data_IF_909538259462
#
_entry.id   IF_909538259462
#
_cell.length_a   1.000
_cell.length_b   1.000
_cell.length_c   1.000
_cell.angle_alpha   90.00
_cell.angle_beta   90.00
_cell.angle_gamma   90.00
#
_symmetry.space_group_name_H-M   'P 1'
#
loop_
_entity.id
_entity.type
_entity.pdbx_description
1 polymer ?
#
# COMPACT_ATOMS: atom_id res chain seq x y z
N UNK A 1 22.26 13.26 -12.50
CA UNK A 1 22.08 11.96 -12.82
C UNK A 1 21.08 11.45 -14.06
N UNK A 2 21.28 11.57 -15.03
CA UNK A 2 19.60 10.89 -16.12
C UNK A 2 19.11 9.81 -15.39
N UNK A 3 18.03 10.32 -14.90
CA UNK A 3 17.46 8.75 -14.45
C UNK A 3 17.01 7.73 -16.05
N UNK A 4 17.54 6.43 -15.89
CA UNK A 4 17.56 5.58 -16.75
C UNK A 4 15.93 5.19 -17.19
N UNK A 5 15.22 5.55 -17.91
CA UNK A 5 13.50 5.76 -18.34
C UNK A 5 13.28 4.79 -18.57
N UNK A 6 14.18 3.75 -19.09
CA UNK A 6 13.79 2.23 -19.22
C UNK A 6 13.60 1.29 -17.82
N UNK A 7 13.71 1.90 -17.03
CA UNK A 7 14.63 0.95 -16.03
C UNK A 7 12.97 1.38 -15.01
N UNK A 8 12.22 2.61 -14.91
CA UNK A 8 11.48 2.73 -14.65
C UNK A 8 10.53 2.67 -14.99
N UNK A 9 10.25 2.63 -16.35
CA UNK A 9 9.08 1.93 -17.21
C UNK A 9 8.88 0.15 -16.71
N UNK A 10 9.92 -0.18 -16.53
CA UNK A 10 9.74 -1.83 -15.93
C UNK A 10 9.03 -1.65 -14.42
N UNK A 11 9.46 -1.18 -13.70
CA UNK A 11 8.94 -1.39 -12.55
C UNK A 11 7.48 -0.62 -12.53
N UNK A 12 7.02 0.54 -13.19
CA UNK A 12 5.77 0.94 -13.14
C UNK A 12 4.77 -0.23 -13.75
N UNK A 13 5.20 -0.56 -14.60
CA UNK A 13 4.65 -1.80 -15.17
C UNK A 13 4.68 -2.94 -14.51
N UNK A 14 5.02 -3.42 -13.92
CA UNK A 14 5.52 -4.50 -12.80
C UNK A 14 4.42 -4.26 -11.78
N UNK A 15 4.74 -2.95 -11.03
CA UNK A 15 3.73 -2.12 -10.01
C UNK A 15 2.09 -2.26 -10.11
N UNK A 16 2.02 -1.65 -11.76
CA UNK A 16 0.56 -2.05 -12.08
C UNK A 16 0.11 -2.77 -12.21
N UNK A 17 0.89 -4.10 -12.76
CA UNK A 17 -0.14 -5.28 -12.96
C UNK A 17 0.08 -5.88 -11.75
N UNK A 18 1.03 -5.78 -10.71
CA UNK A 18 0.64 -6.36 -9.66
C UNK A 18 -0.79 -5.88 -8.70
N UNK A 19 -0.73 -4.91 -8.83
CA UNK A 19 -1.92 -3.90 -8.39
C UNK A 19 -3.40 -4.42 -8.63
N UNK A 20 -2.87 -4.35 -10.14
CA UNK A 20 -4.65 -5.10 -10.92
C UNK A 20 -4.50 -6.73 -10.24
N UNK A 21 -3.51 -7.30 -10.67
CA UNK A 21 -4.05 -8.85 -10.33
C UNK A 21 -4.12 -8.99 -8.77
N UNK A 22 -3.49 -8.05 -7.74
CA UNK A 22 -4.47 -8.50 -6.16
C UNK A 22 -5.87 -7.33 -6.32
N UNK A 23 -6.09 -7.08 -6.93
CA UNK A 23 -7.98 -6.67 -7.73
C UNK A 23 -8.79 -7.74 -7.83
N UNK A 24 -7.95 -8.42 -8.72
CA UNK A 24 -8.60 -9.30 -9.33
C UNK A 24 -8.64 -10.61 -8.25
N UNK A 25 -8.00 -10.64 -7.42
CA UNK A 25 -8.39 -11.79 -6.29
C UNK A 25 -9.23 -11.22 -5.04
N UNK A 26 -9.76 -10.13 -5.24
CA UNK A 26 -10.41 -9.63 -4.15
C UNK A 26 -11.90 -10.36 -4.45
N UNK A 27 -12.88 -10.24 -3.40
CA UNK A 27 -14.19 -10.99 -3.58
C UNK A 27 -15.03 -9.67 -3.98
N UNK A 28 -15.67 -10.24 -5.55
CA UNK A 28 -16.29 -9.15 -6.12
C UNK A 28 -18.26 -8.32 -5.19
N UNK A 29 -18.09 -9.15 -4.32
CA UNK A 29 -19.28 -8.96 -3.23
C UNK A 29 -19.00 -7.52 -2.20
N UNK A 30 -17.74 -7.68 -2.07
CA UNK A 30 -17.13 -6.96 -0.89
C UNK A 30 -16.46 -5.54 -1.05
N UNK A 31 -16.94 -4.42 -0.46
CA UNK A 31 -15.78 -3.23 -0.11
C UNK A 31 -14.28 -3.77 0.21
N UNK A 32 -13.36 -3.20 -0.58
CA UNK A 32 -11.89 -3.60 -0.47
C UNK A 32 -11.27 -2.63 -0.72
N UNK A 33 -10.50 -2.17 -0.04
CA UNK A 33 -8.76 -1.68 -0.26
C UNK A 33 -7.69 -2.29 -0.14
N UNK A 34 -6.49 -2.46 -1.07
CA UNK A 34 -5.67 -2.79 -1.06
C UNK A 34 -4.57 -1.98 -1.31
N UNK A 35 -3.27 -2.17 -0.50
CA UNK A 35 -2.04 -1.23 -1.27
C UNK A 35 -1.47 -2.17 -1.81
N UNK A 36 -1.10 -2.41 -3.19
CA UNK A 36 0.03 -2.65 -3.95
C UNK A 36 1.41 -2.45 -3.40
N UNK A 37 1.80 -1.04 -3.36
CA UNK A 37 2.41 -0.61 -2.95
C UNK A 37 2.94 -1.20 -1.11
N UNK A 38 2.36 -1.23 -0.41
CA UNK A 38 2.66 -1.97 0.74
C UNK A 38 3.17 -2.96 0.87
N UNK A 39 2.42 -4.44 -0.02
CA UNK A 39 2.94 -5.41 -0.40
C UNK A 39 4.54 -5.78 -0.96
N UNK A 40 4.51 -4.90 -2.10
CA UNK A 40 5.64 -4.80 -2.69
C UNK A 40 6.93 -4.48 -1.67
N UNK A 41 6.93 -3.27 -0.98
CA UNK A 41 7.50 -3.31 0.23
C UNK A 41 8.26 -4.33 1.37
N UNK A 42 6.77 -4.90 1.77
CA UNK A 42 7.14 -6.24 2.40
C UNK A 42 8.27 -7.21 1.32
N UNK A 43 7.57 -7.61 0.10
CA UNK A 43 8.23 -8.68 -0.42
C UNK A 43 9.75 -8.12 -0.96
N UNK A 44 10.03 -6.78 -0.76
CA UNK A 44 11.62 -6.58 -1.12
C UNK A 44 12.39 -6.50 0.55
N UNK A 45 11.45 -6.25 1.46
CA UNK A 45 12.53 -6.57 2.79
C UNK A 45 12.13 -8.22 2.78
N UNK A 46 11.64 -9.43 2.08
CA UNK A 46 11.78 -10.67 2.41
C UNK A 46 12.97 -10.95 1.40
N UNK A 47 13.11 -10.06 0.07
CA UNK A 47 13.77 -10.62 -1.26
C UNK A 47 15.54 -10.11 -0.54
N UNK A 48 15.52 -8.99 0.25
CA UNK A 48 17.19 -8.60 0.99
C UNK A 48 17.52 -10.09 1.21
N UNK A 49 16.55 -10.88 2.08
CA UNK A 49 17.01 -12.03 2.39
C UNK A 49 17.26 -13.11 2.23
N UNK A 50 15.92 -13.34 0.95
CA UNK A 50 16.20 -14.23 0.22
C UNK A 50 17.31 -14.57 -0.79
N UNK A 51 17.70 -15.85 -0.92
CA UNK A 51 18.31 -16.76 -2.46
C UNK A 51 17.52 -17.89 -3.18
N UNK A 52 18.38 -17.50 -3.88
CA UNK A 52 18.20 -18.94 -5.14
C UNK A 52 16.56 -19.10 -6.18
N UNK A 53 16.04 -20.08 -5.95
CA UNK A 53 14.43 -20.00 -6.37
C UNK A 53 13.55 -18.90 -5.91
N UNK A 54 13.31 -18.54 -4.56
CA UNK A 54 12.36 -17.49 -4.00
C UNK A 54 12.95 -16.45 -4.24
N UNK A 55 13.94 -15.93 -4.44
CA UNK A 55 14.95 -14.63 -4.89
C UNK A 55 14.00 -14.38 -6.35
N UNK A 56 14.33 -15.26 -6.90
CA UNK A 56 14.00 -15.08 -8.34
C UNK A 56 12.47 -15.27 -8.84
N UNK A 57 11.74 -16.05 -7.52
CA UNK A 57 9.86 -15.52 -7.77
C UNK A 57 9.61 -14.45 -7.01
N UNK A 58 10.20 -14.03 -6.60
CA UNK A 58 9.93 -11.81 -6.26
C UNK A 58 10.09 -11.24 -7.02
N UNK A 59 11.91 -11.43 -7.24
CA UNK A 59 12.07 -10.48 -8.58
C UNK A 59 11.01 -10.48 -9.60
N UNK A 60 10.38 -11.67 -10.47
CA UNK A 60 9.50 -11.73 -11.26
C UNK A 60 8.19 -10.90 -10.86
N UNK A 61 8.27 -11.16 -9.94
CA UNK A 61 6.73 -10.16 -10.03
C UNK A 61 6.58 -8.76 -9.42
N UNK A 62 7.76 -8.16 -8.74
CA UNK A 62 8.23 -7.22 -8.37
C UNK A 62 8.91 -5.83 -9.60
N UNK A 63 9.46 -6.98 -10.12
CA UNK A 63 10.64 -5.90 -10.95
C UNK A 63 10.24 -6.35 -12.52
N UNK A 64 9.82 -7.44 -13.26
CA UNK A 64 9.42 -7.95 -14.24
C UNK A 64 10.80 -7.82 -15.59
N UNK A 65 12.22 -8.40 -14.59
CA UNK A 65 13.34 -7.92 -14.96
C UNK A 65 14.32 -7.29 -15.08
N UNK A 66 13.74 -6.07 -14.01
CA UNK A 66 14.96 -5.37 -13.84
C UNK A 66 16.60 -6.24 -13.37
N UNK A 67 17.60 -5.25 -13.51
CA UNK A 67 18.52 -5.94 -12.75
C UNK A 67 18.53 -5.67 -11.28
N UNK A 68 19.16 -6.59 -10.92
CA UNK A 68 19.14 -7.66 -9.30
C UNK A 68 19.14 -6.13 -8.65
N UNK A 69 20.90 -5.29 -8.76
CA UNK A 69 21.25 -4.15 -7.73
C UNK A 69 20.49 -3.05 -7.95
N UNK A 70 19.41 -3.26 -8.69
CA UNK A 70 18.31 -1.44 -8.68
C UNK A 70 17.47 -1.72 -7.81
N UNK A 71 16.76 -3.12 -7.36
CA UNK A 71 15.03 -3.70 -6.88
C UNK A 71 14.94 -3.03 -6.04
N UNK A 72 16.09 -3.20 -4.93
CA UNK A 72 15.60 -2.57 -3.29
C UNK A 72 16.26 -1.19 -3.40
N UNK A 73 16.99 -0.45 -4.20
CA UNK A 73 17.38 0.91 -3.90
C UNK A 73 16.22 1.73 -4.94
N UNK A 74 15.13 1.23 -5.77
CA UNK A 74 14.47 1.66 -6.69
C UNK A 74 13.07 1.87 -5.70
N UNK A 75 12.87 0.57 -4.51
CA UNK A 75 11.69 0.63 -3.57
C UNK A 75 12.01 1.54 -2.81
N UNK A 76 13.18 1.23 -2.01
CA UNK A 76 13.79 2.23 -0.80
C UNK A 76 13.46 3.57 -0.92
N UNK A 77 13.55 4.22 -2.43
CA UNK A 77 13.21 5.47 -2.75
C UNK A 77 12.03 5.66 -3.06
N UNK A 78 11.54 4.77 -3.76
CA UNK A 78 10.02 4.87 -3.73
C UNK A 78 9.21 5.26 -2.21
N UNK A 79 9.48 4.34 -1.28
CA UNK A 79 9.08 4.09 -0.13
C UNK A 79 9.54 5.61 0.52
N UNK A 80 11.10 6.57 0.22
CA UNK A 80 11.21 7.71 1.12
C UNK A 80 10.20 8.50 0.07
N UNK A 81 9.74 8.50 -0.85
CA UNK A 81 9.22 9.55 -1.46
C UNK A 81 8.20 9.51 -1.18
N UNK A 82 7.03 8.60 -1.04
CA UNK A 82 5.73 8.11 -0.39
C UNK A 82 6.13 8.74 0.93
N UNK A 83 6.98 8.82 2.12
CA UNK A 83 7.47 9.41 3.61
C UNK A 83 7.26 10.82 3.33
N UNK A 84 8.08 11.20 2.46
CA UNK A 84 8.01 12.64 2.56
C UNK A 84 6.98 13.12 1.05
N UNK A 85 6.20 12.62 1.12
CA UNK A 85 4.55 13.55 0.49
C UNK A 85 4.34 14.65 1.29
N UNK A 86 4.34 15.60 0.55
CA UNK A 86 3.90 17.22 1.47
C UNK A 86 2.55 17.75 0.46
N UNK A 87 2.39 19.46 0.70
CA UNK A 87 1.98 19.91 -0.27
C UNK A 87 0.26 19.45 0.25
N UNK A 88 -0.53 19.13 1.22
CA UNK A 88 -1.60 18.68 1.70
C UNK A 88 -1.44 17.37 1.25
N UNK A 89 -0.69 16.86 0.99
CA UNK A 89 -0.78 15.28 1.37
C UNK A 89 0.25 14.64 3.03
N UNK A 90 -0.56 13.82 3.23
CA UNK A 90 -0.08 13.15 4.81
C UNK A 90 0.09 11.58 4.20
N UNK A 91 1.63 10.89 4.50
CA UNK A 91 1.46 9.26 3.96
C UNK A 91 2.41 8.80 5.70
N UNK A 92 2.29 7.65 6.12
CA UNK A 92 3.22 7.30 6.59
C UNK A 92 3.20 5.36 6.39
N UNK A 93 4.51 4.86 6.72
CA UNK A 93 4.57 3.79 6.38
C UNK A 93 5.23 3.04 7.88
N UNK A 94 4.33 1.89 8.33
CA UNK A 94 4.98 1.56 9.55
C UNK A 94 5.60 0.04 8.43
N UNK A 95 6.97 -0.04 9.12
CA UNK A 95 7.97 -1.33 8.39
C UNK A 95 8.24 -2.26 9.33
N UNK A 96 7.89 -3.57 9.57
CA UNK A 96 8.64 -4.32 10.67
C UNK A 96 9.23 -5.72 10.40
N UNK A 97 9.72 -6.17 10.65
CA UNK A 97 10.68 -7.72 10.81
C UNK A 97 10.34 -8.13 12.33
N UNK A 98 9.66 -8.77 12.84
CA UNK A 98 9.63 -9.31 14.00
C UNK A 98 10.05 -10.85 13.86
N UNK A 99 10.79 -11.16 15.36
CA UNK A 99 11.80 -11.87 14.78
C UNK A 99 11.05 -13.33 16.52
N UNK A 100 10.78 -14.56 16.25
CA UNK A 100 11.20 -15.43 17.55
C UNK A 100 12.44 -15.48 18.34
N UNK A 101 12.26 -14.96 19.33
CA UNK A 101 13.64 -14.80 20.21
C UNK A 101 14.72 -15.87 20.45
N UNK A 102 13.53 -17.30 19.64
CA UNK A 102 15.02 -18.51 19.71
C UNK A 102 15.92 -18.40 18.72
N UNK A 103 15.27 -17.31 17.69
CA UNK A 103 16.42 -16.89 16.48
C UNK A 103 17.32 -15.81 16.71
N UNK A 104 18.33 -16.10 15.88
CA UNK A 104 19.43 -14.89 15.68
C UNK A 104 19.13 -14.57 14.08
N UNK A 105 19.54 -12.85 13.99
CA UNK A 105 18.99 -12.35 12.55
C UNK A 105 20.39 -11.58 11.84
N UNK A 106 20.31 -12.33 10.89
CA UNK A 106 22.09 -11.99 10.15
C UNK A 106 21.98 -10.31 9.68
N UNK A 107 23.08 -9.89 10.24
CA UNK A 107 23.04 -8.45 10.27
C UNK A 107 23.46 -7.93 9.04
N UNK A 108 24.12 -8.33 8.11
CA UNK A 108 24.10 -7.98 6.95
C UNK A 108 22.63 -7.54 6.25
N UNK A 109 21.33 -8.45 6.84
CA UNK A 109 20.09 -8.75 6.51
C UNK A 109 19.22 -7.34 6.96
N UNK A 110 19.56 -7.43 8.47
CA UNK A 110 18.92 -6.26 9.18
C UNK A 110 19.53 -5.34 8.66
N UNK A 111 20.62 -4.70 8.91
CA UNK A 111 21.13 -3.16 8.37
C UNK A 111 20.83 -2.99 7.01
N UNK A 112 20.15 -3.91 5.87
CA UNK A 112 19.83 -3.51 4.40
C UNK A 112 18.17 -3.05 4.72
N UNK A 113 17.64 -3.93 5.63
CA UNK A 113 16.37 -2.91 5.62
C UNK A 113 15.93 -2.51 7.21
N UNK A 114 16.32 -2.02 8.04
CA UNK A 114 17.11 -0.83 8.92
C UNK A 114 17.18 0.42 7.66
N UNK A 115 18.08 -0.04 7.20
CA UNK A 115 18.62 1.29 5.99
C UNK A 115 17.81 1.92 5.19
N UNK A 116 16.58 1.20 4.50
CA UNK A 116 16.13 0.94 3.22
C UNK A 116 15.03 1.65 3.25
N UNK A 117 14.62 0.60 4.21
CA UNK A 117 13.37 0.92 4.68
C UNK A 117 12.32 1.39 6.08
N UNK A 118 13.92 1.69 7.08
CA UNK A 118 13.12 2.21 8.41
C UNK A 118 12.42 1.44 9.21
N UNK A 119 13.05 -0.10 8.67
CA UNK A 119 12.01 -0.97 9.12
C UNK A 119 12.30 -1.33 10.84
N UNK A 120 11.21 -1.94 11.77
CA UNK A 120 11.79 -1.54 13.35
C UNK A 120 12.50 -3.79 13.12
N UNK A 121 13.34 -3.72 13.69
CA UNK A 121 13.60 -5.15 13.99
C UNK A 121 13.62 -5.23 15.13
N UNK A 122 13.27 -6.07 15.61
CA UNK A 122 13.20 -6.35 17.40
C UNK A 122 12.60 -8.26 17.38
N UNK A 123 13.61 -8.89 18.26
CA UNK A 123 12.74 -10.36 18.87
C UNK A 123 11.94 -10.18 19.55
N UNK A 124 10.98 -10.90 19.89
CA UNK A 124 9.83 -11.08 20.60
C UNK A 124 10.00 -12.77 21.48
N UNK A 125 8.94 -12.97 21.84
CA UNK A 125 8.86 -14.13 22.96
C UNK A 125 7.16 -14.36 22.31
N UNK A 126 7.34 -14.89 20.82
CA UNK A 126 6.12 -15.87 19.91
C UNK A 126 5.40 -16.30 21.15
N UNK A 127 5.94 -17.28 22.38
CA UNK A 127 4.99 -17.74 22.95
C UNK A 127 4.04 -16.80 23.73
N UNK A 128 4.35 -15.71 24.07
CA UNK A 128 3.06 -14.76 24.67
C UNK A 128 2.31 -13.88 23.95
N UNK A 129 1.61 -14.89 22.73
CA UNK A 129 0.92 -14.66 21.76
C UNK A 129 0.21 -13.13 21.82
N UNK A 130 -0.46 -12.56 22.38
CA UNK A 130 -1.43 -11.52 22.97
C UNK A 130 -0.17 -10.43 23.41
N UNK A 131 0.67 -10.89 24.21
CA UNK A 131 1.08 -9.46 24.67
C UNK A 131 2.27 -9.38 23.27
N UNK A 132 3.11 -9.65 22.46
CA UNK A 132 3.32 -10.02 21.19
C UNK A 132 2.64 -9.38 19.96
N UNK A 133 1.59 -9.65 20.12
CA UNK A 133 0.26 -9.18 18.84
C UNK A 133 0.46 -7.00 19.32
N UNK A 134 -0.13 -7.18 20.62
CA UNK A 134 -0.27 -6.31 21.13
C UNK A 134 1.10 -5.35 21.14
N UNK A 135 1.68 -5.23 21.02
CA UNK A 135 3.00 -4.91 20.71
C UNK A 135 3.56 -4.47 19.39
N UNK A 136 3.07 -5.23 18.49
CA UNK A 136 3.25 -5.04 17.20
C UNK A 136 1.92 -3.75 16.49
N UNK A 137 0.83 -4.40 17.11
CA UNK A 137 0.10 -3.31 16.78
C UNK A 137 -0.06 -1.91 17.38
N UNK A 138 0.56 -2.16 18.49
CA UNK A 138 0.29 -0.52 18.83
C UNK A 138 1.37 -0.10 17.95
N UNK A 139 3.23 -0.13 17.58
CA UNK A 139 3.53 -0.23 16.93
C UNK A 139 3.16 0.14 15.64
N UNK A 140 2.25 -0.41 14.73
CA UNK A 140 1.36 0.25 13.35
C UNK A 140 0.85 1.20 13.72
N UNK A 141 -0.11 0.88 14.47
CA UNK A 141 -0.72 2.20 15.64
C UNK A 141 -0.70 3.07 15.82
N UNK A 142 0.72 3.73 16.06
CA UNK A 142 1.47 4.39 16.76
C UNK A 142 2.04 5.11 15.32
N UNK A 143 2.85 4.70 14.12
CA UNK A 143 3.46 5.32 13.12
C UNK A 143 2.22 5.45 12.18
N UNK A 144 1.18 5.12 12.23
CA UNK A 144 0.03 5.13 11.27
C UNK A 144 -0.90 6.28 12.12
N UNK A 145 -0.55 6.88 13.28
CA UNK A 145 -1.46 7.60 13.63
C UNK A 145 -2.62 7.46 14.15
N UNK A 146 -3.19 6.20 14.65
CA UNK A 146 -4.18 5.43 15.07
C UNK A 146 -4.83 4.99 13.73
N UNK A 147 -4.57 4.92 12.80
CA UNK A 147 -5.77 4.71 11.54
C UNK A 147 -5.64 3.26 11.26
N UNK A 148 -4.59 2.63 11.54
CA UNK A 148 -4.49 1.31 11.55
C UNK A 148 -3.85 0.83 12.65
N UNK A 149 -4.99 -0.35 13.35
CA UNK A 149 -4.99 -1.08 14.84
C UNK A 149 -5.31 -2.00 14.21
N UNK A 150 -4.97 -2.76 15.01
CA UNK A 150 -5.33 -4.71 15.04
C UNK A 150 -5.09 -5.40 13.93
N UNK A 151 -4.26 -5.10 13.53
CA UNK A 151 -3.66 -5.80 11.97
C UNK A 151 -3.27 -6.82 12.02
N UNK A 152 -2.51 -7.79 13.27
CA UNK A 152 -2.32 -8.75 13.84
C UNK A 152 -2.83 -9.78 15.04
N UNK A 153 -3.22 -10.47 14.05
CA UNK A 153 -3.97 -11.18 15.41
C UNK A 153 -2.98 -12.69 16.17
N UNK A 154 -3.26 -12.36 17.33
CA UNK A 154 -2.58 -12.94 18.08
C UNK A 154 -2.05 -14.70 17.46
N UNK A 155 -3.43 -15.27 16.98
CA UNK A 155 -3.03 -16.62 16.70
C UNK A 155 -2.11 -17.06 15.34
N UNK A 156 -1.74 -15.54 14.80
CA UNK A 156 -0.53 -15.50 13.39
C UNK A 156 0.29 -15.97 13.98
N UNK A 157 0.95 -15.96 14.96
CA UNK A 157 1.97 -16.40 16.09
C UNK A 157 2.34 -17.48 16.06
N UNK A 158 1.29 -18.48 16.25
CA UNK A 158 1.21 -19.80 16.68
C UNK A 158 2.45 -20.38 15.53
N UNK A 159 3.29 -20.61 16.17
CA UNK A 159 4.20 -21.64 15.01
C UNK A 159 5.25 -20.81 14.29
N UNK A 160 5.44 -19.24 14.41
CA UNK A 160 5.84 -18.51 13.23
C UNK A 160 7.09 -18.57 13.81
N UNK A 161 8.08 -18.12 12.78
CA UNK A 161 9.77 -18.14 12.89
C UNK A 161 10.12 -16.35 13.12
N UNK A 162 9.11 -15.88 12.24
CA UNK A 162 9.08 -14.46 12.02
C UNK A 162 7.58 -13.81 11.55
N UNK A 163 7.70 -12.50 11.38
CA UNK A 163 6.31 -11.66 10.98
C UNK A 163 6.91 -10.57 10.22
N UNK A 164 6.68 -10.00 9.03
CA UNK A 164 6.67 -9.28 8.07
C UNK A 164 5.69 -8.66 8.00
N UNK A 165 5.79 -6.85 8.75
CA UNK A 165 4.29 -5.87 8.75
C UNK A 165 5.10 -5.10 7.60
N UNK A 166 4.17 -4.61 6.85
CA UNK A 166 4.08 -3.50 5.88
C UNK A 166 2.58 -2.56 6.08
N UNK A 167 2.83 -1.59 6.86
CA UNK A 167 1.42 -0.54 7.02
C UNK A 167 1.24 1.07 6.09
N UNK A 168 0.56 1.11 5.00
CA UNK A 168 0.64 2.65 4.36
C UNK A 168 -0.67 3.20 4.75
N UNK A 169 -0.64 4.61 5.44
CA UNK A 169 -2.15 5.48 5.45
C UNK A 169 -1.32 6.64 4.72
N UNK A 170 -2.67 6.64 3.96
CA UNK A 170 -2.43 8.03 3.52
C UNK A 170 -3.42 8.89 3.29
N UNK A 171 -3.42 10.19 3.26
CA UNK A 171 -4.65 11.08 3.18
C UNK A 171 -4.07 12.16 2.14
N UNK A 172 -4.81 12.86 1.88
CA UNK A 172 -4.32 14.40 0.52
C UNK A 172 -5.26 14.90 0.45
N UNK A 173 -5.16 16.07 0.49
CA UNK A 173 -6.46 17.54 0.29
C UNK A 173 -6.81 17.32 -1.21
N UNK A 174 -8.16 17.89 -1.62
CA UNK A 174 -8.72 17.89 -2.97
C UNK A 174 -7.75 19.19 -3.55
N UNK A 175 -7.19 19.36 -4.90
CA UNK A 175 -7.02 20.64 -5.58
C UNK A 175 -8.41 21.12 -5.17
N UNK A 176 -9.55 20.96 -5.99
CA UNK A 176 -10.49 21.68 -5.94
C UNK A 176 -11.57 20.62 -4.37
N UNK A 177 -11.94 21.15 -3.29
CA UNK A 177 -12.77 20.65 -2.27
C UNK A 177 -13.87 20.93 -2.77
N UNK A 178 -15.13 19.67 -2.20
CA UNK A 178 -16.36 19.87 -2.50
C UNK A 178 -16.66 20.81 -1.20
N UNK A 179 -17.65 21.07 -1.34
CA UNK A 179 -18.78 22.34 -0.54
C UNK A 179 -19.38 21.34 -0.19
N UNK A 180 -19.52 21.25 1.31
CA UNK A 180 -20.35 20.81 2.11
C UNK A 180 -22.27 20.94 1.86
N UNK A 181 -22.77 22.32 1.47
CA UNK A 181 -23.59 22.69 1.13
C UNK A 181 -24.05 22.32 -0.45
N UNK A 182 -23.10 21.83 -1.54
CA UNK A 182 -23.61 20.93 -2.68
C UNK A 182 -23.83 19.48 -2.30
N UNK A 183 -23.94 18.88 -1.05
CA UNK A 183 -24.26 17.53 -0.76
C UNK A 183 -25.28 17.24 -0.63
N UNK A 184 -25.96 16.62 -1.52
CA UNK A 184 -27.45 16.01 -1.19
C UNK A 184 -27.59 14.52 -1.52
N UNK A 185 -28.58 14.22 -0.67
CA UNK A 185 -28.81 13.07 -0.46
C UNK A 185 -29.45 12.33 -1.68
N UNK A 186 -29.10 11.18 -1.88
CA UNK A 186 -29.44 10.05 -3.28
C UNK A 186 -29.53 8.65 -3.04
N UNK A 187 -29.71 7.95 -3.86
CA UNK A 187 -30.32 6.72 -4.02
C UNK A 187 -28.87 6.12 -4.45
N UNK A 188 -27.92 5.21 -4.15
CA UNK A 188 -26.95 4.48 -4.59
C UNK A 188 -27.42 2.79 -4.63
N UNK A 189 -27.02 2.13 -5.84
CA UNK A 189 -27.64 0.67 -6.10
C UNK A 189 -26.24 0.02 -5.77
N UNK A 190 -26.60 -0.73 -5.00
CA UNK A 190 -25.24 -1.84 -5.14
C UNK A 190 -25.76 -3.18 -5.68
N UNK A 191 -24.89 -4.02 -5.83
CA UNK A 191 -25.10 -4.93 -6.39
C UNK A 191 -26.52 -5.85 -6.08
N UNK A 192 -26.57 -5.53 -5.10
CA UNK A 192 -28.13 -6.64 -4.40
C UNK A 192 -29.23 -5.66 -4.93
N UNK A 193 -29.19 -4.64 -5.54
CA UNK A 193 -30.21 -3.94 -6.30
C UNK A 193 -31.17 -3.25 -5.50
N UNK A 194 -30.66 -3.75 -4.17
CA UNK A 194 -31.84 -2.22 -3.08
C UNK A 194 -31.18 -1.01 -3.13
N UNK A 195 -32.05 -0.14 -3.77
CA UNK A 195 -30.94 1.44 -3.43
C UNK A 195 -31.30 2.02 -1.93
N UNK A 196 -29.93 2.38 -1.57
CA UNK A 196 -29.74 2.66 -0.57
C UNK A 196 -29.27 4.71 -0.78
N UNK A 197 -29.97 5.21 0.27
CA UNK A 197 -30.15 6.52 0.87
C UNK A 197 -28.37 7.01 1.23
N UNK A 198 -27.82 7.24 0.74
CA UNK A 198 -26.51 8.18 1.15
C UNK A 198 -26.46 9.90 0.74
N UNK A 199 -25.24 9.59 1.56
CA UNK A 199 -24.90 11.13 1.09
C UNK A 199 -23.69 11.32 -0.08
N UNK A 200 -24.29 12.40 -0.99
CA UNK A 200 -23.29 12.35 -2.47
C UNK A 200 -22.58 13.32 -2.15
N UNK A 201 -20.97 13.79 -2.22
CA UNK A 201 -20.52 14.91 -2.51
C UNK A 201 -20.72 15.17 -3.97
N UNK A 202 -21.48 16.90 -4.81
CA UNK A 202 -21.38 17.52 -5.58
C UNK A 202 -20.62 18.73 -5.35
N UNK A 203 -20.40 18.59 -6.85
CA UNK A 203 -19.63 19.77 -7.88
C UNK A 203 -19.80 20.09 -8.71
N UNK A 204 -20.10 21.47 -9.03
CA UNK A 204 -20.32 22.63 -9.86
C UNK A 204 -19.70 23.27 -10.57
N UNK A 205 -19.43 22.91 -11.86
CA UNK A 205 -18.81 24.18 -12.73
C UNK A 205 -16.88 23.67 -12.46
N UNK A 206 -16.75 22.63 -11.89
CA UNK A 206 -15.05 22.38 -11.78
C UNK A 206 -14.90 21.55 -13.06
N UNK A 207 -13.88 21.99 -13.67
CA UNK A 207 -12.56 21.33 -14.66
C UNK A 207 -11.92 20.23 -14.04
N UNK A 208 -12.87 18.55 -14.12
CA UNK A 208 -11.89 17.36 -14.05
C UNK A 208 -11.96 16.76 -15.12
N UNK A 209 -10.57 15.88 -15.16
CA UNK A 209 -10.29 15.09 -16.10
C UNK A 209 -11.32 13.68 -16.07
N UNK A 210 -11.94 13.90 -17.44
CA UNK A 210 -12.63 12.74 -17.61
C UNK A 210 -12.52 11.58 -19.33
N UNK A 211 -12.49 10.51 -19.50
CA UNK A 211 -12.22 9.74 -20.24
C UNK A 211 -13.50 8.56 -20.18
N UNK A 212 -14.06 7.90 -20.99
CA UNK A 212 -14.94 7.07 -21.42
C UNK A 212 -14.91 6.31 -22.32
N UNK A 213 -15.03 4.98 -22.42
CA UNK A 213 -15.26 3.95 -23.65
C UNK A 213 -16.42 3.03 -24.07
N UNK A 214 -16.69 1.88 -24.76
CA UNK A 214 -17.96 1.27 -24.43
C UNK A 214 -18.29 0.98 -23.39
N UNK A 215 -17.18 0.52 -22.48
CA UNK A 215 -17.67 -0.26 -21.18
C UNK A 215 -17.46 0.56 -19.69
N UNK A 216 -16.54 1.44 -19.85
CA UNK A 216 -16.10 2.23 -18.41
C UNK A 216 -16.43 3.86 -18.71
N UNK A 217 -16.63 4.32 -17.41
CA UNK A 217 -16.51 5.72 -17.75
C UNK A 217 -15.51 5.89 -16.33
N UNK A 218 -14.21 7.03 -16.96
CA UNK A 218 -13.29 7.32 -15.50
C UNK A 218 -13.64 8.81 -15.35
N UNK A 219 -13.34 8.81 -13.98
CA UNK A 219 -13.43 10.61 -13.49
C UNK A 219 -12.18 10.59 -13.06
N UNK A 220 -10.92 11.24 -13.06
CA UNK A 220 -9.50 11.57 -12.11
C UNK A 220 -10.19 12.50 -11.09
N UNK A 221 -10.16 12.73 -9.98
CA UNK A 221 -9.97 13.96 -9.41
C UNK A 221 -8.44 14.49 -8.74
N UNK A 222 -8.03 15.41 -9.35
CA UNK A 222 -6.78 15.89 -8.39
C UNK A 222 -6.68 16.07 -6.98
N UNK A 223 -5.27 15.81 -6.19
CA UNK A 223 -5.14 16.36 -4.72
C UNK A 223 -4.60 17.89 -5.33
N UNK A 224 -4.34 18.34 -4.06
CA UNK A 224 -3.70 19.70 -3.99
C UNK A 224 -1.69 19.61 -4.63
N UNK A 225 -1.36 18.62 -4.24
CA UNK A 225 -0.14 17.45 -4.72
C UNK A 225 -0.81 17.21 -5.81
N UNK A 226 -0.61 17.50 -7.15
CA UNK A 226 -0.98 16.70 -8.41
C UNK A 226 -0.11 15.96 -8.78
N UNK A 227 0.93 15.18 -8.40
CA UNK A 227 1.24 14.06 -8.63
C UNK A 227 0.43 12.82 -7.97
N UNK A 228 -0.21 13.27 -7.32
CA UNK A 228 -1.70 12.43 -6.92
C UNK A 228 -2.88 12.43 -7.70
N UNK A 229 -3.39 11.43 -7.67
CA UNK A 229 -5.30 11.54 -8.18
C UNK A 229 -6.27 10.77 -8.15
N UNK A 230 -7.16 10.92 -7.64
CA UNK A 230 -8.53 9.51 -7.31
C UNK A 230 -9.27 9.70 -8.70
N UNK A 231 -8.67 8.27 -9.02
CA UNK A 231 -9.27 7.89 -10.31
C UNK A 231 -10.71 6.88 -9.74
N UNK A 232 -11.72 7.32 -10.00
CA UNK A 232 -13.16 6.40 -10.40
C UNK A 232 -12.97 5.71 -11.67
N UNK A 233 -13.57 4.47 -11.80
CA UNK A 233 -14.27 3.69 -12.86
C UNK A 233 -15.22 3.36 -12.41
N UNK A 234 -16.31 4.05 -13.29
CA UNK A 234 -17.21 3.57 -13.25
C UNK A 234 -18.11 2.57 -14.55
N UNK A 235 -18.45 1.02 -14.22
CA UNK A 235 -18.81 0.82 -15.37
C UNK A 235 -20.49 1.41 -15.84
N UNK A 236 -20.75 0.85 -17.17
CA UNK A 236 -22.06 1.74 -17.87
C UNK A 236 -23.12 0.74 -17.90
N UNK A 237 -22.38 0.13 -17.59
CA UNK A 237 -23.36 -1.42 -17.20
C UNK A 237 -23.38 -2.35 -16.14
#
# INVERSE_FOLDING_TARGET
MALNTTANSMFLTAETDFGLNMLRQGPASESLVVSPLSVIFALTMIRAGAKGTTKSQIDKQIAKGASDDSIVDYYSGLSQQVLKASNGVQSRIANGFFLNNNYQIEKDYENTIVKKFSAKVEPYDFSKKDETAKTINDFVSTTTEGKIHDMLKPDALNGAFSVIVNAIYFTAKWQYEFFKSSNTKQKFFSAEGKGKEIDFMNARMDHRLYAEDDDTQVLSLTYKDTSYAFNIFLPKK
#
